data_IF_080349331874
#
_entry.id   IF_080349331874
#
_cell.length_a   1.000
_cell.length_b   1.000
_cell.length_c   1.000
_cell.angle_alpha   90.00
_cell.angle_beta   90.00
_cell.angle_gamma   90.00
#
_symmetry.space_group_name_H-M   'P 1'
#
loop_
_entity.id
_entity.type
_entity.pdbx_description
1 polymer ?
#
# COMPACT_ATOMS: atom_id res chain seq x y z
N UNK A 1 -24.80 6.65 8.20
CA UNK A 1 -24.57 6.13 9.50
C UNK A 1 -22.91 5.60 9.55
N UNK A 2 -22.48 5.98 11.04
CA UNK A 2 -21.42 6.12 11.74
C UNK A 2 -21.16 4.71 12.47
N UNK A 3 -19.91 4.05 12.08
CA UNK A 3 -19.65 3.18 12.97
C UNK A 3 -18.26 3.62 13.80
N UNK A 4 -18.23 3.26 14.90
CA UNK A 4 -17.43 4.13 16.28
C UNK A 4 -16.77 2.69 16.77
N UNK A 5 -15.22 2.57 16.53
CA UNK A 5 -14.64 1.62 17.33
C UNK A 5 -14.31 2.63 18.69
N UNK A 6 -14.52 1.43 19.84
CA UNK A 6 -14.47 2.54 21.39
C UNK A 6 -12.92 1.27 22.10
N UNK A 7 -11.53 1.72 22.39
CA UNK A 7 -10.92 0.99 23.06
C UNK A 7 -10.72 1.95 24.51
N UNK A 8 -10.95 0.80 25.55
CA UNK A 8 -10.39 1.44 27.12
C UNK A 8 -9.84 1.05 27.54
N UNK A 9 -9.17 1.36 28.24
CA UNK A 9 -7.81 1.17 29.18
C UNK A 9 -7.69 1.73 30.34
N UNK A 10 -8.07 0.90 31.94
CA UNK A 10 -7.54 1.94 32.97
C UNK A 10 -6.10 2.19 32.99
N UNK A 11 -6.42 3.52 33.60
CA UNK A 11 -4.91 4.02 34.13
C UNK A 11 -4.69 4.12 35.65
N UNK A 12 -3.86 4.91 35.89
CA UNK A 12 -3.40 5.44 37.34
C UNK A 12 -4.52 6.51 37.69
N UNK A 13 -5.31 7.37 36.76
CA UNK A 13 -5.88 8.56 36.75
C UNK A 13 -7.37 8.58 36.20
N UNK A 14 -7.83 6.89 36.02
CA UNK A 14 -9.26 6.55 35.60
C UNK A 14 -9.03 6.01 34.33
N UNK A 15 -10.07 5.95 33.39
CA UNK A 15 -9.96 5.12 32.12
C UNK A 15 -9.76 5.99 31.19
N UNK A 16 -8.35 5.62 30.03
CA UNK A 16 -8.54 6.37 28.66
C UNK A 16 -9.23 5.47 27.32
N UNK A 17 -9.98 6.29 27.12
CA UNK A 17 -10.78 6.14 25.64
C UNK A 17 -10.20 6.39 24.57
N UNK A 18 -10.09 5.49 23.59
CA UNK A 18 -9.47 5.82 21.93
C UNK A 18 -11.00 5.89 21.22
N UNK A 19 -11.55 6.60 20.72
CA UNK A 19 -12.68 6.65 19.61
C UNK A 19 -12.54 6.44 18.35
N UNK A 20 -12.34 5.30 17.40
CA UNK A 20 -11.95 5.92 16.42
C UNK A 20 -13.38 6.15 15.51
N UNK A 21 -13.56 7.09 14.31
CA UNK A 21 -15.10 7.24 13.12
C UNK A 21 -14.68 6.76 12.17
N UNK A 22 -15.42 5.97 11.78
CA UNK A 22 -15.69 5.32 10.59
C UNK A 22 -16.74 5.67 9.88
N UNK A 23 -16.50 6.43 8.79
CA UNK A 23 -17.60 6.85 7.68
C UNK A 23 -17.74 6.10 6.84
N UNK A 24 -19.22 5.24 6.97
CA UNK A 24 -19.52 3.96 5.29
C UNK A 24 -19.53 4.69 4.18
N UNK A 25 -19.64 6.25 4.12
CA UNK A 25 -19.99 6.71 2.72
C UNK A 25 -18.85 6.87 1.81
N UNK A 26 -17.57 6.64 2.37
CA UNK A 26 -16.59 6.66 1.20
C UNK A 26 -15.50 5.31 0.92
N UNK A 27 -16.91 5.12 0.10
CA UNK A 27 -16.74 3.36 -0.62
C UNK A 27 -16.10 3.47 -1.75
N UNK A 28 -15.86 3.80 -2.57
CA UNK A 28 -15.52 3.82 -4.07
C UNK A 28 -14.63 4.22 -4.92
N UNK A 29 -13.30 4.26 -3.74
CA UNK A 29 -12.36 5.41 -4.11
C UNK A 29 -11.75 4.49 -5.75
N UNK A 30 -11.80 4.97 -6.79
CA UNK A 30 -10.97 4.59 -7.84
C UNK A 30 -9.47 4.29 -7.32
N UNK A 31 -9.16 3.49 -8.00
CA UNK A 31 -7.41 3.38 -8.20
C UNK A 31 -6.61 4.78 -8.46
N UNK A 32 -7.07 5.43 -9.62
CA UNK A 32 -6.36 6.60 -9.95
C UNK A 32 -6.53 7.54 -9.10
N UNK A 33 -7.53 7.54 -7.88
CA UNK A 33 -7.78 9.05 -7.30
C UNK A 33 -6.99 8.49 -6.15
N UNK A 34 -6.42 7.05 -5.80
CA UNK A 34 -5.10 7.23 -4.57
C UNK A 34 -3.99 8.01 -4.86
N UNK A 35 -3.69 8.35 -6.09
CA UNK A 35 -2.26 9.27 -6.16
C UNK A 35 -1.10 8.29 -6.45
N UNK A 36 -1.70 6.79 -7.60
CA UNK A 36 -0.40 6.11 -8.12
C UNK A 36 -0.23 7.59 -9.72
N UNK A 37 1.39 7.19 -9.89
CA UNK A 37 1.32 8.00 -11.06
C UNK A 37 1.10 6.80 -11.69
N UNK A 38 0.62 7.91 -12.93
CA UNK A 38 0.30 7.01 -14.48
C UNK A 38 0.73 5.81 -14.84
N UNK A 39 2.30 5.59 -14.98
CA UNK A 39 3.08 4.78 -15.42
C UNK A 39 2.75 3.22 -14.52
N UNK A 40 3.04 3.60 -13.37
CA UNK A 40 2.94 2.38 -11.73
C UNK A 40 1.04 2.40 -11.88
N UNK A 41 0.71 3.01 -11.96
CA UNK A 41 -1.13 2.58 -12.19
C UNK A 41 -1.58 1.87 -13.33
N UNK A 42 -1.03 2.02 -14.28
CA UNK A 42 -0.72 1.32 -15.28
C UNK A 42 -0.27 -0.51 -15.42
N UNK A 43 0.71 -0.30 -14.87
CA UNK A 43 1.36 -1.83 -14.43
C UNK A 43 0.70 -2.55 -13.44
N UNK A 44 0.68 -1.52 -12.03
CA UNK A 44 -0.57 -2.35 -11.22
C UNK A 44 -1.56 -2.94 -11.45
N UNK A 45 -2.34 -2.12 -12.68
CA UNK A 45 -3.58 -2.39 -13.29
C UNK A 45 -3.48 -3.49 -14.05
N UNK A 46 -2.26 -3.81 -14.68
CA UNK A 46 -1.86 -4.97 -15.50
C UNK A 46 -1.30 -6.04 -14.87
N UNK A 47 -1.18 -6.25 -13.67
CA UNK A 47 -0.67 -7.08 -12.75
C UNK A 47 -1.86 -7.87 -11.70
N UNK A 48 -2.93 -7.06 -11.48
CA UNK A 48 -4.05 -7.25 -10.73
C UNK A 48 -5.00 -7.85 -11.76
N UNK A 49 -5.22 -7.95 -13.00
CA UNK A 49 -5.81 -8.48 -14.21
C UNK A 49 -5.53 -9.80 -14.90
N UNK A 50 -4.04 -10.47 -13.83
CA UNK A 50 -3.73 -11.64 -14.23
C UNK A 50 -4.57 -12.87 -13.43
N UNK A 51 -4.53 -13.89 -14.30
CA UNK A 51 -5.34 -15.14 -13.68
C UNK A 51 -4.75 -15.59 -12.21
N UNK A 52 -3.71 -15.45 -12.59
CA UNK A 52 -3.39 -15.86 -11.01
C UNK A 52 -1.85 -15.01 -10.74
N UNK A 53 -1.36 -15.62 -9.09
CA UNK A 53 0.07 -14.87 -8.69
C UNK A 53 -0.07 -14.36 -7.55
N UNK A 54 1.07 -14.10 -6.76
CA UNK A 54 1.16 -12.83 -5.30
C UNK A 54 1.33 -11.47 -5.67
N UNK A 55 0.32 -11.02 -5.20
CA UNK A 55 0.37 -8.86 -5.02
C UNK A 55 0.68 -8.80 -3.93
N UNK A 56 1.40 -8.20 -3.76
CA UNK A 56 1.44 -7.34 -1.88
C UNK A 56 1.26 -5.99 -2.36
N UNK A 57 0.79 -5.65 -1.31
CA UNK A 57 0.83 -3.87 -0.73
C UNK A 57 1.73 -3.61 0.60
N UNK A 58 2.07 -2.99 0.42
CA UNK A 58 3.53 -2.64 2.17
C UNK A 58 3.52 -1.66 2.22
N UNK A 59 3.60 -1.19 3.52
CA UNK A 59 3.81 -0.26 4.51
C UNK A 59 3.17 -0.01 5.92
N UNK A 60 3.45 0.69 6.80
CA UNK A 60 3.33 0.86 8.21
C UNK A 60 1.76 0.76 8.48
N UNK A 61 1.41 0.63 9.40
CA UNK A 61 0.11 0.95 9.95
C UNK A 61 -0.34 2.37 9.13
N UNK A 62 -1.58 2.78 9.00
CA UNK A 62 -2.04 3.91 8.80
C UNK A 62 -1.51 4.38 7.05
N UNK A 63 -1.33 3.50 6.72
CA UNK A 63 -0.77 3.72 5.01
C UNK A 63 -1.85 3.59 3.82
N UNK A 64 -2.79 2.93 4.19
CA UNK A 64 -3.98 3.34 3.14
C UNK A 64 -3.62 1.58 2.40
N UNK A 65 -3.05 0.72 3.09
CA UNK A 65 -2.97 -0.57 2.31
C UNK A 65 -4.33 -1.14 1.85
N UNK A 66 -4.94 -1.26 3.19
CA UNK A 66 -7.07 -1.83 2.66
C UNK A 66 -7.29 -1.01 2.20
N UNK A 67 -7.44 0.37 1.65
CA UNK A 67 -8.08 0.92 0.88
C UNK A 67 -7.68 0.89 -0.91
N UNK A 68 -6.20 0.86 -0.86
CA UNK A 68 -5.41 0.29 -2.07
C UNK A 68 -5.95 -1.30 -2.04
N UNK A 69 -6.09 -1.86 -1.69
CA UNK A 69 -6.86 -3.47 -2.10
C UNK A 69 -8.20 -3.45 -2.47
N UNK A 70 -8.94 -2.94 -1.18
CA UNK A 70 -10.14 -2.37 -2.35
C UNK A 70 -10.47 -1.87 -2.78
N UNK A 71 -9.79 -0.67 -3.50
CA UNK A 71 -9.82 -0.40 -4.98
C UNK A 71 -9.55 -1.38 -5.81
N UNK A 72 -8.51 -2.14 -5.65
CA UNK A 72 -8.06 -3.03 -6.59
C UNK A 72 -9.15 -4.32 -6.89
N UNK A 73 -9.70 -5.08 -5.58
CA UNK A 73 -11.12 -5.67 -5.91
C UNK A 73 -11.82 -5.28 -6.42
N UNK A 74 -12.50 -3.78 -6.18
CA UNK A 74 -13.62 -3.35 -6.93
C UNK A 74 -13.22 -2.93 -8.31
N UNK A 75 -12.17 -2.83 -8.80
CA UNK A 75 -11.92 -2.74 -9.98
C UNK A 75 -11.47 -3.41 -11.34
N UNK A 76 -11.34 -5.21 -10.14
CA UNK A 76 -11.46 -6.29 -10.55
C UNK A 76 -12.79 -7.61 -10.95
N UNK A 77 -13.46 -6.83 -9.88
CA UNK A 77 -14.91 -7.46 -9.35
C UNK A 77 -15.54 -7.46 -10.77
N UNK A 78 -15.96 -9.13 -11.15
CA UNK A 78 -16.67 -9.33 -11.95
C UNK A 78 -17.75 -10.65 -11.68
N UNK A 79 -18.93 -10.62 -12.03
CA UNK A 79 -20.23 -11.59 -11.64
C UNK A 79 -19.76 -13.13 -12.14
N UNK A 80 -18.93 -12.96 -12.84
CA UNK A 80 -17.59 -14.55 -13.45
C UNK A 80 -16.45 -15.03 -12.49
N UNK A 81 -16.50 -13.78 -11.72
CA UNK A 81 -15.69 -14.66 -10.83
C UNK A 81 -15.58 -14.33 -9.29
N UNK A 82 -15.30 -15.23 -8.82
CA UNK A 82 -15.48 -15.78 -7.21
C UNK A 82 -14.16 -14.87 -6.52
N UNK A 83 -15.01 -14.28 -5.65
CA UNK A 83 -14.02 -12.95 -5.02
C UNK A 83 -14.14 -13.29 -3.46
N UNK A 84 -12.60 -13.90 -2.64
CA UNK A 84 -13.42 -14.38 -1.07
C UNK A 84 -12.21 -13.36 -0.38
N UNK A 85 -12.29 -13.00 0.36
CA UNK A 85 -11.34 -12.34 1.28
C UNK A 85 -11.82 -12.88 3.06
N UNK A 86 -10.46 -12.83 3.65
CA UNK A 86 -10.15 -13.06 4.93
C UNK A 86 -9.47 -11.59 5.80
N UNK A 87 -10.13 -11.38 6.77
CA UNK A 87 -9.70 -9.47 7.58
C UNK A 87 -9.77 -9.71 8.85
N UNK A 88 -9.38 -8.60 9.13
CA UNK A 88 -9.40 -8.44 10.78
C UNK A 88 -9.15 -6.89 11.29
N UNK A 89 -10.43 -6.71 11.03
CA UNK A 89 -11.76 -7.15 10.80
C UNK A 89 -12.07 -6.42 9.18
N UNK A 90 -13.16 -6.62 8.77
CA UNK A 90 -13.76 -6.32 7.49
C UNK A 90 -14.06 -4.54 8.53
N UNK A 91 -13.32 -3.80 6.95
CA UNK A 91 -13.57 -2.38 7.16
C UNK A 91 -14.57 -1.97 6.55
N UNK A 92 -15.48 -2.45 5.36
CA UNK A 92 -16.61 -2.11 5.37
C UNK A 92 -17.15 -3.16 4.09
N UNK A 93 -18.29 -3.45 3.46
CA UNK A 93 -18.43 -4.41 2.55
C UNK A 93 -18.41 -3.84 1.34
N UNK A 94 -18.32 -4.84 0.44
CA UNK A 94 -18.36 -4.51 -0.94
C UNK A 94 -18.86 -5.70 -1.82
N UNK A 95 -20.04 -5.22 -2.36
CA UNK A 95 -20.86 -5.90 -3.19
C UNK A 95 -20.14 -6.43 -3.81
N UNK A 96 -20.56 -8.38 -3.97
CA UNK A 96 -20.45 -9.01 -4.74
C UNK A 96 -18.98 -9.78 -4.62
N UNK A 97 -18.70 -9.47 -2.96
CA UNK A 97 -17.36 -10.07 -2.53
C UNK A 97 -17.53 -11.21 -1.04
N UNK A 98 -16.72 -12.31 -1.18
CA UNK A 98 -17.30 -12.98 0.25
C UNK A 98 -16.36 -12.27 0.90
N UNK A 99 -16.83 -11.78 1.97
CA UNK A 99 -15.73 -11.34 3.52
C UNK A 99 -15.67 -12.07 4.37
N UNK A 100 -14.81 -12.82 5.11
CA UNK A 100 -15.00 -13.23 5.96
C UNK A 100 -14.09 -12.45 7.17
N UNK A 101 -14.86 -12.60 8.46
CA UNK A 101 -13.57 -11.89 9.16
C UNK A 101 -13.44 -13.02 10.56
N UNK A 102 -12.22 -12.67 10.57
CA UNK A 102 -11.03 -13.31 11.77
C UNK A 102 -12.00 -13.39 13.07
N UNK A 103 -12.00 -14.89 13.51
CA UNK A 103 -12.35 -14.79 14.96
C UNK A 103 -11.74 -15.53 15.61
N UNK A 104 -10.93 -15.60 16.42
CA UNK A 104 -9.70 -16.25 17.09
C UNK A 104 -10.10 -16.79 18.23
N UNK A 105 -11.39 -16.58 18.69
CA UNK A 105 -12.38 -16.99 19.98
C UNK A 105 -12.82 -18.47 19.09
N UNK A 106 -12.90 -19.00 18.50
CA UNK A 106 -13.55 -20.07 17.63
C UNK A 106 -12.60 -20.59 17.04
N UNK A 107 -11.18 -20.22 16.46
CA UNK A 107 -10.19 -20.56 15.86
C UNK A 107 -10.67 -19.96 14.50
N UNK A 108 -10.91 -19.44 14.18
CA UNK A 108 -11.29 -18.87 12.76
C UNK A 108 -10.39 -17.56 12.41
N UNK A 109 -8.61 -18.22 12.29
CA UNK A 109 -7.64 -17.81 12.26
C UNK A 109 -6.93 -17.16 10.61
N UNK A 110 -6.35 -16.64 10.30
CA UNK A 110 -5.81 -16.37 8.61
C UNK A 110 -5.90 -17.33 8.52
N UNK A 111 -4.89 -18.28 8.51
CA UNK A 111 -4.48 -19.49 7.92
C UNK A 111 -5.19 -20.82 8.01
N UNK A 112 -6.36 -20.41 8.96
CA UNK A 112 -7.09 -21.28 8.83
C UNK A 112 -8.52 -21.20 7.88
N UNK A 113 -8.63 -19.78 8.09
CA UNK A 113 -9.72 -19.19 7.00
C UNK A 113 -9.41 -19.39 5.50
N UNK A 114 -7.95 -19.19 5.23
CA UNK A 114 -7.71 -19.21 4.06
C UNK A 114 -7.35 -20.61 3.34
N UNK A 115 -7.01 -21.72 4.26
CA UNK A 115 -7.12 -23.49 4.25
C UNK A 115 -8.61 -23.73 3.41
N UNK A 116 -9.38 -23.14 4.08
CA UNK A 116 -11.02 -23.43 3.86
C UNK A 116 -11.66 -22.16 2.59
N UNK A 117 -10.76 -21.47 2.34
CA UNK A 117 -10.65 -20.23 1.22
C UNK A 117 -10.68 -21.27 -0.07
N UNK A 118 -9.14 -21.58 0.09
CA UNK A 118 -8.59 -22.91 -1.12
C UNK A 118 -9.65 -23.46 -1.46
N UNK A 119 -10.62 -24.13 -0.79
CA UNK A 119 -11.20 -25.17 -1.41
C UNK A 119 -12.69 -24.73 -1.78
N UNK A 120 -12.98 -23.53 -1.60
CA UNK A 120 -14.15 -22.92 -2.85
C UNK A 120 -14.08 -22.32 -3.64
N UNK A 121 -13.42 -22.92 -4.60
CA UNK A 121 -13.44 -22.24 -6.04
C UNK A 121 -12.81 -20.66 -5.96
N UNK A 122 -12.34 -20.21 -5.25
CA UNK A 122 -12.20 -19.15 -5.91
C UNK A 122 -11.26 -18.54 -6.82
N UNK A 123 -11.74 -17.33 -7.55
CA UNK A 123 -10.97 -17.01 -8.58
C UNK A 123 -9.82 -16.25 -7.80
N UNK A 124 -10.02 -15.10 -6.76
CA UNK A 124 -9.70 -14.22 -6.34
C UNK A 124 -9.55 -14.31 -5.04
N UNK A 125 -8.74 -14.02 -4.11
CA UNK A 125 -8.40 -14.37 -3.06
C UNK A 125 -8.02 -12.78 -2.54
N UNK A 126 -8.31 -12.86 -1.11
CA UNK A 126 -7.64 -11.33 -0.45
C UNK A 126 -7.67 -11.85 0.87
N UNK A 127 -6.07 -11.58 1.44
CA UNK A 127 -5.84 -11.93 3.33
C UNK A 127 -5.20 -10.67 3.06
N UNK A 128 -6.11 -9.93 4.60
CA UNK A 128 -6.03 -8.68 5.24
C UNK A 128 -4.41 -8.55 5.46
N UNK A 129 -3.97 -9.72 5.85
CA UNK A 129 -2.53 -9.25 6.16
C UNK A 129 -1.33 -10.76 6.20
N UNK A 130 -0.24 -10.35 6.09
CA UNK A 130 0.65 -11.87 6.38
C UNK A 130 1.40 -11.65 7.73
N UNK A 131 1.28 -12.22 8.77
CA UNK A 131 1.53 -12.31 10.27
C UNK A 131 2.81 -12.71 10.05
N UNK A 132 2.26 -14.37 9.83
CA UNK A 132 3.20 -15.90 10.12
C UNK A 132 3.66 -16.54 9.16
N UNK A 133 4.57 -17.47 8.93
CA UNK A 133 5.08 -18.16 8.14
C UNK A 133 3.80 -18.95 7.29
N UNK A 134 2.87 -19.60 8.28
CA UNK A 134 1.78 -20.69 7.82
C UNK A 134 0.88 -19.88 6.76
N UNK A 135 0.43 -18.49 7.37
CA UNK A 135 -0.70 -17.85 6.57
C UNK A 135 0.30 -17.58 5.00
N UNK A 136 1.84 -16.96 4.73
CA UNK A 136 2.70 -16.74 3.97
C UNK A 136 2.48 -18.20 2.82
N UNK A 137 3.10 -19.30 3.33
CA UNK A 137 2.75 -20.45 2.89
C UNK A 137 1.70 -20.59 1.99
N UNK A 138 0.55 -20.81 2.64
CA UNK A 138 -0.87 -20.88 1.91
C UNK A 138 -1.20 -20.17 1.07
N UNK A 139 -0.75 -18.95 1.20
CA UNK A 139 -0.97 -17.60 0.48
C UNK A 139 0.04 -17.69 -1.13
N UNK A 140 0.99 -18.16 -0.94
CA UNK A 140 2.03 -18.16 -1.84
C UNK A 140 1.43 -19.53 -2.42
N UNK A 141 1.46 -20.55 -2.03
CA UNK A 141 0.52 -22.01 -2.56
C UNK A 141 -0.58 -21.68 -3.20
N UNK A 142 -1.24 -21.10 -2.64
CA UNK A 142 -2.84 -20.55 -3.70
C UNK A 142 -2.45 -19.80 -4.59
N UNK A 143 -1.47 -18.94 -4.70
CA UNK A 143 -0.76 -18.20 -5.73
C UNK A 143 -0.42 -19.30 -6.98
N UNK A 144 0.23 -19.96 -6.61
CA UNK A 144 1.04 -21.09 -7.66
C UNK A 144 -0.20 -22.22 -8.49
N UNK A 145 -1.25 -22.27 -7.16
CA UNK A 145 -2.36 -23.08 -7.96
C UNK A 145 -3.74 -22.86 -8.86
N UNK A 146 -3.45 -21.78 -9.34
CA UNK A 146 -4.25 -20.83 -10.18
C UNK A 146 -5.33 -19.73 -9.49
N UNK A 147 -4.98 -18.92 -8.12
CA UNK A 147 -5.66 -18.24 -7.92
C UNK A 147 -4.79 -16.96 -8.00
N UNK A 148 -5.55 -15.71 -8.24
CA UNK A 148 -4.55 -14.25 -7.96
C UNK A 148 -5.21 -14.17 -6.25
N UNK A 149 -3.71 -13.75 -5.74
CA UNK A 149 -3.78 -13.84 -3.93
C UNK A 149 -3.18 -11.85 -4.04
N UNK A 150 -3.82 -11.67 -3.15
CA UNK A 150 -4.05 -9.73 -3.15
C UNK A 150 -3.48 -10.09 -1.54
N UNK A 151 -2.87 -9.26 -0.98
CA UNK A 151 -2.30 -9.29 0.77
C UNK A 151 -1.52 -8.18 1.19
N UNK A 152 -1.48 -7.83 2.39
CA UNK A 152 -0.45 -7.10 2.63
C UNK A 152 0.61 -7.14 3.81
N UNK A 153 1.93 -6.59 3.89
CA UNK A 153 2.78 -6.29 4.47
C UNK A 153 3.34 -5.67 5.64
N UNK A 154 3.49 -5.54 6.44
CA UNK A 154 4.52 -4.14 7.29
C UNK A 154 5.92 -3.89 7.02
N UNK A 155 6.34 -3.59 5.75
CA UNK A 155 7.26 -3.35 5.89
C UNK A 155 7.92 -2.10 5.27
N UNK A 156 8.75 -1.26 5.46
CA UNK A 156 8.83 -0.05 5.01
C UNK A 156 9.14 0.52 3.82
N UNK A 157 9.64 -0.69 2.97
CA UNK A 157 9.46 -0.67 1.07
C UNK A 157 9.01 -2.00 0.25
N UNK A 158 9.29 -1.63 -0.83
CA UNK A 158 8.74 -2.98 -1.71
C UNK A 158 9.62 -3.96 -1.63
N UNK A 159 11.33 -4.13 -1.81
CA UNK A 159 12.40 -4.87 -1.42
C UNK A 159 12.47 -5.96 -0.14
N UNK A 160 12.19 -4.70 1.20
CA UNK A 160 11.94 -5.32 2.30
C UNK A 160 10.82 -6.61 2.72
N UNK A 161 9.68 -6.39 1.80
CA UNK A 161 8.52 -6.82 1.66
C UNK A 161 8.82 -8.58 1.51
N UNK A 162 9.84 -8.76 0.09
CA UNK A 162 10.56 -9.96 -0.35
C UNK A 162 11.46 -10.57 0.92
N UNK A 163 12.56 -9.58 1.50
CA UNK A 163 13.13 -10.29 2.09
C UNK A 163 12.53 -11.00 3.31
N UNK A 164 11.33 -9.91 4.05
CA UNK A 164 10.16 -10.60 5.04
C UNK A 164 9.58 -11.77 4.86
N UNK A 165 9.30 -11.95 3.97
CA UNK A 165 8.53 -13.48 3.31
C UNK A 165 9.70 -14.35 3.20
N UNK A 166 10.90 -14.54 3.07
CA UNK A 166 12.15 -14.93 2.92
C UNK A 166 12.55 -15.44 4.72
N UNK A 167 12.26 -14.14 5.01
CA UNK A 167 12.88 -14.31 6.76
C UNK A 167 11.79 -14.99 7.73
N UNK A 168 10.93 -15.11 6.45
CA UNK A 168 9.80 -15.49 7.70
C UNK A 168 9.48 -17.37 7.27
N UNK A 169 10.44 -17.77 6.75
CA UNK A 169 10.86 -19.19 5.98
C UNK A 169 9.99 -19.66 4.56
N UNK A 170 9.52 -18.83 3.92
CA UNK A 170 8.90 -18.67 2.32
C UNK A 170 10.06 -19.37 1.69
N UNK A 171 10.05 -20.48 1.14
CA UNK A 171 10.90 -21.32 0.24
C UNK A 171 11.10 -20.16 -1.09
N UNK A 172 12.20 -19.75 -1.31
CA UNK A 172 12.55 -18.53 -2.25
C UNK A 172 11.95 -19.16 -3.29
N UNK A 173 12.36 -19.72 -4.07
CA UNK A 173 11.96 -20.64 -5.89
C UNK A 173 10.41 -20.56 -6.02
N UNK A 174 9.61 -20.76 -4.76
CA UNK A 174 7.91 -20.46 -4.68
C UNK A 174 7.66 -18.91 -4.60
N UNK A 175 8.25 -18.66 -3.67
CA UNK A 175 8.03 -17.14 -4.24
C UNK A 175 8.29 -16.52 -5.60
N UNK A 176 9.41 -16.81 -5.70
CA UNK A 176 9.88 -16.07 -7.10
C UNK A 176 8.82 -16.53 -8.62
N UNK A 177 8.27 -17.81 -8.04
CA UNK A 177 7.38 -18.18 -9.16
C UNK A 177 5.87 -17.74 -8.94
N UNK A 178 5.66 -17.48 -8.00
CA UNK A 178 4.54 -16.78 -7.88
C UNK A 178 4.19 -15.12 -7.41
N UNK A 179 5.11 -14.43 -7.06
CA UNK A 179 5.12 -13.31 -6.81
C UNK A 179 5.32 -11.89 -8.11
N UNK A 180 4.34 -11.15 -8.23
CA UNK A 180 3.51 -10.42 -9.36
C UNK A 180 4.14 -9.13 -9.32
N UNK A 181 4.18 -8.67 -8.11
CA UNK A 181 4.71 -7.23 -7.99
C UNK A 181 4.56 -6.79 -6.26
N UNK A 182 5.41 -5.91 -5.65
CA UNK A 182 5.03 -5.12 -4.65
C UNK A 182 4.84 -3.76 -4.73
N UNK A 183 3.82 -3.03 -3.91
CA UNK A 183 3.48 -1.93 -3.84
C UNK A 183 4.14 -1.45 -2.77
N UNK A 184 5.19 -0.71 -2.38
CA UNK A 184 4.97 -0.20 -0.83
C UNK A 184 4.24 1.46 -1.56
N UNK A 185 3.74 1.73 0.24
CA UNK A 185 2.97 2.82 -0.06
C UNK A 185 2.90 3.97 1.26
N UNK A 186 2.74 4.99 1.20
CA UNK A 186 2.70 5.74 2.56
C UNK A 186 1.61 6.98 1.91
N UNK A 187 0.70 7.31 3.05
CA UNK A 187 0.10 8.72 3.20
C UNK A 187 0.76 10.14 3.68
N UNK A 188 0.79 11.06 2.21
CA UNK A 188 0.69 12.70 2.72
C UNK A 188 -0.47 13.24 2.49
N UNK A 189 -0.32 14.17 3.41
CA UNK A 189 -1.84 15.12 3.30
C UNK A 189 -1.50 16.03 2.47
N UNK A 190 -2.83 16.57 1.60
CA UNK A 190 -3.24 16.56 0.44
C UNK A 190 -3.01 18.60 0.95
N UNK A 191 -2.83 19.34 -0.12
CA UNK A 191 -2.42 20.74 0.27
C UNK A 191 -4.08 21.37 -0.27
N UNK A 192 -4.42 21.99 0.64
CA UNK A 192 -5.26 22.68 -0.04
C UNK A 192 -5.74 23.57 -0.72
N UNK A 193 -6.40 23.20 -2.05
CA UNK A 193 -5.98 24.25 -3.50
C UNK A 193 -6.44 25.80 -3.39
N UNK A 194 -7.17 26.00 -2.12
CA UNK A 194 -7.47 27.37 -1.88
C UNK A 194 -6.59 28.36 -1.60
N UNK A 195 -5.93 27.84 -0.66
CA UNK A 195 -4.51 28.77 -0.36
C UNK A 195 -3.30 27.95 -0.04
N UNK A 196 -3.06 27.07 -0.92
CA UNK A 196 -1.52 27.13 -0.80
C UNK A 196 -0.41 27.89 -1.86
N UNK A 197 0.30 28.66 -1.82
CA UNK A 197 1.41 29.16 -2.27
C UNK A 197 2.94 28.62 -2.64
N UNK A 198 3.15 29.01 -3.71
CA UNK A 198 4.14 29.02 -4.34
C UNK A 198 5.75 29.61 -3.10
N UNK A 199 6.60 28.84 -3.23
CA UNK A 199 7.76 29.31 -2.56
C UNK A 199 8.86 28.39 -3.36
N UNK A 200 9.73 29.51 -3.71
CA UNK A 200 11.41 28.80 -4.51
C UNK A 200 12.65 28.70 -3.05
N UNK A 201 12.74 27.44 -3.35
CA UNK A 201 13.93 26.81 -2.56
C UNK A 201 15.04 27.52 -2.97
N UNK A 202 16.20 27.85 -1.78
CA UNK A 202 17.08 28.03 -2.43
C UNK A 202 18.44 26.75 -2.69
N UNK A 203 19.46 27.16 -3.62
CA UNK A 203 19.92 25.67 -4.16
C UNK A 203 20.65 24.72 -3.23
N UNK A 204 21.09 24.75 -1.80
CA UNK A 204 21.18 24.22 -0.86
C UNK A 204 19.49 23.61 -0.63
N UNK A 205 18.91 23.84 0.15
CA UNK A 205 17.82 23.00 0.78
C UNK A 205 16.74 22.39 -0.60
N UNK A 206 17.64 22.83 -1.93
CA UNK A 206 17.09 21.93 -2.80
C UNK A 206 17.74 20.60 -2.91
N UNK A 207 18.76 20.70 -2.72
CA UNK A 207 19.99 19.74 -3.09
C UNK A 207 19.69 18.67 -1.90
N UNK A 208 19.43 18.86 -0.28
CA UNK A 208 19.47 18.10 0.72
C UNK A 208 18.27 17.28 0.71
N UNK A 209 17.19 18.39 0.18
CA UNK A 209 15.82 17.67 0.35
C UNK A 209 16.02 16.74 -0.98
N UNK A 210 16.67 15.93 -1.69
CA UNK A 210 17.20 15.23 -2.98
C UNK A 210 15.99 15.48 -4.36
N UNK A 211 15.46 16.96 -4.37
CA UNK A 211 15.11 17.75 -5.65
C UNK A 211 15.94 17.95 -6.11
N UNK A 212 16.52 17.08 -7.39
CA UNK A 212 17.28 18.04 -8.97
C UNK A 212 16.84 18.70 -9.49
N UNK A 213 17.46 20.19 -9.34
CA UNK A 213 17.51 21.35 -10.30
C UNK A 213 17.56 20.43 -11.92
N UNK A 214 16.53 20.01 -12.74
CA UNK A 214 16.32 19.68 -14.26
C UNK A 214 16.35 21.00 -14.77
N UNK A 215 17.57 20.88 -15.93
CA UNK A 215 18.37 21.66 -16.59
C UNK A 215 18.09 23.30 -16.49
N UNK A 216 19.10 24.08 -15.84
CA UNK A 216 18.68 25.30 -16.10
C UNK A 216 17.70 26.15 -15.18
N UNK A 217 16.78 25.16 -14.86
CA UNK A 217 15.43 26.08 -13.79
C UNK A 217 16.21 25.82 -12.21
N UNK A 218 16.51 27.46 -12.36
CA UNK A 218 17.00 27.64 -10.93
C UNK A 218 16.03 28.93 -10.56
N UNK A 219 15.14 29.03 -9.24
CA UNK A 219 15.24 28.40 -8.16
C UNK A 219 14.43 27.21 -8.67
N UNK A 220 14.34 26.11 -7.85
CA UNK A 220 13.38 25.06 -7.48
C UNK A 220 12.04 25.59 -6.88
N UNK A 221 11.22 25.37 -7.33
CA UNK A 221 9.82 25.84 -6.61
C UNK A 221 8.92 24.55 -6.00
N UNK A 222 8.02 24.86 -5.03
CA UNK A 222 8.02 24.18 -4.20
C UNK A 222 6.57 24.63 -3.41
N UNK A 223 5.78 23.86 -2.89
CA UNK A 223 4.30 24.48 -2.50
C UNK A 223 4.22 24.40 -0.83
N UNK A 224 3.62 25.29 -0.31
CA UNK A 224 3.25 25.41 1.20
C UNK A 224 2.37 25.37 1.35
N UNK A 225 1.33 24.84 2.81
CA UNK A 225 0.21 25.36 3.58
C UNK A 225 -0.03 26.37 4.19
N UNK A 226 -0.78 27.62 4.07
CA UNK A 226 -1.12 28.50 4.47
C UNK A 226 -2.30 28.37 5.71
N UNK A 227 -2.97 27.87 5.10
CA UNK A 227 -4.43 27.38 6.28
C UNK A 227 -5.86 28.97 5.26
N UNK A 228 -6.78 28.55 5.14
CA UNK A 228 -7.97 29.38 4.98
C UNK A 228 -9.60 28.14 5.88
N UNK A 229 -10.49 29.07 5.80
CA UNK A 229 -11.95 28.36 6.28
C UNK A 229 -12.04 27.38 5.50
N UNK A 230 -12.13 27.17 4.76
CA UNK A 230 -12.00 25.59 3.94
C UNK A 230 -11.09 24.28 4.27
N UNK A 231 -10.07 24.68 4.42
CA UNK A 231 -9.03 23.48 5.79
C UNK A 231 -9.30 23.67 6.78
N UNK A 232 -9.85 24.59 7.41
CA UNK A 232 -10.05 25.10 8.90
C UNK A 232 -8.78 25.17 9.95
N UNK A 233 -8.44 26.13 8.87
CA UNK A 233 -6.55 26.82 9.03
C UNK A 233 -5.44 25.67 9.09
N UNK A 234 -5.69 24.62 8.45
CA UNK A 234 -4.62 23.51 8.49
C UNK A 234 -3.70 23.49 7.15
N UNK A 235 -4.13 24.36 6.21
CA UNK A 235 -3.32 24.28 4.66
C UNK A 235 -3.68 22.80 4.19
N UNK A 236 -4.29 21.92 4.70
CA UNK A 236 -4.72 20.60 4.41
C UNK A 236 -5.59 20.01 3.82
N UNK A 237 -6.60 19.18 3.04
CA UNK A 237 -7.48 18.81 3.19
C UNK A 237 -7.36 16.93 2.25
N UNK A 238 -8.07 16.21 3.39
CA UNK A 238 -7.61 14.70 3.13
C UNK A 238 -6.30 14.06 3.07
N UNK A 239 -5.84 13.15 2.15
CA UNK A 239 -4.76 12.41 2.23
C UNK A 239 -4.47 11.75 0.52
N UNK A 240 -3.06 11.50 0.43
CA UNK A 240 -2.95 10.67 -1.06
C UNK A 240 -1.62 9.84 -0.64
N UNK A 241 -1.87 9.23 -1.51
CA UNK A 241 -0.91 7.56 -1.55
C UNK A 241 0.47 8.49 -1.72
N UNK A 242 1.84 7.94 -1.51
CA UNK A 242 3.00 7.70 -1.97
C UNK A 242 3.13 6.79 -2.77
N UNK A 243 3.99 6.07 -3.76
CA UNK A 243 3.68 5.00 -3.89
C UNK A 243 5.50 4.31 -4.34
N UNK A 244 5.71 3.29 -4.42
CA UNK A 244 6.91 2.44 -4.94
C UNK A 244 6.21 1.36 -5.15
N UNK A 245 6.75 1.09 -6.99
CA UNK A 245 6.32 -0.70 -6.97
C UNK A 245 6.84 -1.16 -7.84
N UNK A 246 7.50 -2.31 -7.05
CA UNK A 246 8.10 -3.00 -7.70
C UNK A 246 8.07 -4.33 -8.53
N UNK A 247 7.95 -4.73 -10.10
CA UNK A 247 7.80 -5.55 -10.32
C UNK A 247 8.44 -7.04 -10.64
N UNK A 248 7.90 -8.25 -10.68
CA UNK A 248 8.76 -9.31 -10.00
C UNK A 248 9.15 -9.69 -12.06
N UNK A 249 10.05 -9.07 -12.25
CA UNK A 249 11.07 -9.38 -13.52
C UNK A 249 11.68 -10.80 -13.30
N UNK A 250 12.04 -11.48 -14.50
CA UNK A 250 12.60 -12.52 -14.06
C UNK A 250 14.29 -12.48 -13.47
N UNK A 251 15.12 -11.41 -13.88
CA UNK A 251 16.50 -10.71 -12.76
C UNK A 251 15.72 -10.30 -11.63
N UNK A 252 14.71 -9.80 -11.53
CA UNK A 252 13.83 -9.56 -10.33
C UNK A 252 13.91 -11.47 -9.25
N UNK A 253 13.06 -12.16 -9.92
CA UNK A 253 13.09 -13.36 -9.60
C UNK A 253 14.61 -14.39 -9.38
N UNK A 254 15.94 -14.61 -10.35
CA UNK A 254 16.49 -14.68 -10.05
C UNK A 254 17.62 -13.97 -8.75
N UNK A 255 17.66 -12.76 -8.39
CA UNK A 255 17.72 -12.12 -7.07
C UNK A 255 17.17 -13.17 -5.60
N UNK A 256 16.00 -13.41 -6.07
CA UNK A 256 15.17 -13.65 -5.22
C UNK A 256 15.87 -14.96 -4.63
N UNK A 257 15.88 -15.97 -5.36
CA UNK A 257 16.56 -17.28 -5.53
C UNK A 257 17.50 -17.42 -5.10
N UNK A 258 18.63 -16.32 -5.44
CA UNK A 258 19.98 -16.64 -5.04
C UNK A 258 20.02 -16.27 -3.42
N UNK A 259 18.90 -15.87 -3.03
CA UNK A 259 18.59 -15.36 -1.55
C UNK A 259 19.87 -13.97 -1.60
N UNK A 260 19.79 -12.76 -2.45
CA UNK A 260 20.47 -11.23 -2.24
C UNK A 260 20.01 -10.26 -1.45
N UNK A 261 20.27 -10.02 -0.59
CA UNK A 261 19.59 -8.71 0.39
C UNK A 261 18.81 -7.54 -0.42
N UNK A 262 17.97 -7.14 0.35
CA UNK A 262 17.17 -5.94 -0.01
C UNK A 262 18.26 -5.16 -0.97
N UNK A 263 19.01 -4.34 -0.47
CA UNK A 263 19.72 -3.70 -1.62
C UNK A 263 20.39 -4.18 -2.36
N UNK A 264 20.47 -5.27 -2.66
CA UNK A 264 20.76 -5.76 -4.21
C UNK A 264 19.22 -5.75 -5.32
N UNK A 265 18.33 -5.93 -4.43
CA UNK A 265 16.95 -6.09 -5.58
C UNK A 265 16.46 -4.40 -5.04
N UNK A 266 16.74 -3.48 -4.63
CA UNK A 266 16.75 -2.23 -4.85
C UNK A 266 17.70 -1.39 -5.92
N UNK A 267 18.97 -1.84 -6.10
CA UNK A 267 19.70 -1.42 -7.20
C UNK A 267 19.04 -1.90 -8.22
N UNK A 268 18.90 -3.27 -8.52
CA UNK A 268 18.05 -3.50 -9.99
C UNK A 268 17.21 -2.76 -10.08
N UNK A 269 15.99 -2.40 -9.26
CA UNK A 269 14.68 -1.81 -9.39
C UNK A 269 15.17 -0.83 -9.76
N UNK A 270 15.70 -0.04 -8.98
CA UNK A 270 16.63 1.46 -9.85
C UNK A 270 17.17 1.20 -10.93
N UNK A 271 17.78 0.23 -11.96
CA UNK A 271 18.33 0.01 -13.46
C UNK A 271 17.25 -0.26 -13.69
N UNK A 272 15.85 -0.91 -13.41
CA UNK A 272 14.65 -1.22 -14.21
C UNK A 272 13.82 0.22 -14.25
N UNK A 273 14.26 1.28 -13.62
CA UNK A 273 13.40 2.77 -13.52
C UNK A 273 12.23 2.88 -12.87
N UNK A 274 12.45 1.88 -11.75
CA UNK A 274 11.14 1.85 -10.50
C UNK A 274 11.52 3.46 -9.32
N UNK A 275 10.36 4.17 -9.64
CA UNK A 275 10.09 5.08 -8.72
C UNK A 275 10.03 4.85 -7.50
N UNK A 276 11.11 5.14 -6.51
CA UNK A 276 11.07 5.12 -5.10
C UNK A 276 9.97 6.03 -4.10
N UNK A 277 9.67 5.39 -3.05
CA UNK A 277 8.42 6.67 -1.81
C UNK A 277 8.65 7.86 -2.42
N UNK A 278 10.26 8.06 -2.00
CA UNK A 278 10.98 9.46 -1.74
C UNK A 278 10.86 10.33 -3.42
N UNK A 279 11.22 9.10 -4.26
CA UNK A 279 10.83 10.50 -5.59
C UNK A 279 9.58 10.54 -6.11
N UNK A 280 8.52 9.67 -5.88
CA UNK A 280 7.45 10.04 -6.33
C UNK A 280 6.32 11.06 -5.18
N UNK A 281 6.85 11.26 -4.02
CA UNK A 281 7.10 12.32 -2.87
C UNK A 281 7.04 13.87 -3.14
N UNK A 282 8.68 13.67 -3.54
CA UNK A 282 9.13 14.72 -4.52
C UNK A 282 8.63 15.25 -5.40
N UNK A 283 8.21 14.19 -6.58
CA UNK A 283 7.48 15.02 -7.56
C UNK A 283 6.12 15.23 -7.06
N UNK A 284 5.62 14.74 -6.53
CA UNK A 284 3.86 15.60 -5.99
C UNK A 284 4.17 17.11 -4.73
N UNK A 285 5.68 17.08 -4.32
CA UNK A 285 5.12 17.99 -3.41
C UNK A 285 5.79 19.67 -4.82
N UNK A 286 6.55 18.62 -5.68
CA UNK A 286 6.69 19.63 -6.68
C UNK A 286 5.61 20.04 -7.53
N UNK A 287 4.53 19.64 -7.73
CA UNK A 287 3.47 19.78 -8.53
C UNK A 287 2.39 20.28 -7.41
N UNK A 288 2.66 20.66 -6.14
CA UNK A 288 1.89 21.06 -5.41
C UNK A 288 0.85 20.26 -4.96
N UNK A 289 1.07 18.79 -5.01
CA UNK A 289 -0.36 18.27 -4.49
C UNK A 289 -0.10 17.99 -2.70
N UNK A 290 1.03 18.04 -2.74
CA UNK A 290 1.65 18.28 -0.85
C UNK A 290 2.28 18.89 -1.06
N UNK A 291 3.47 19.29 0.80
CA UNK A 291 4.79 20.20 0.84
C UNK A 291 5.61 18.95 0.85
N UNK A 292 6.97 19.68 0.87
CA UNK A 292 8.48 19.05 0.94
C UNK A 292 8.26 18.14 2.52
N UNK A 293 7.67 19.16 3.32
CA UNK A 293 7.85 18.88 4.64
C UNK A 293 6.43 17.05 5.34
N UNK A 294 6.19 17.13 4.48
CA UNK A 294 4.73 16.24 4.34
C UNK A 294 5.44 14.96 3.83
N UNK A 295 6.60 15.00 2.77
CA UNK A 295 6.92 13.75 2.38
C UNK A 295 8.36 13.25 2.93
N UNK A 296 9.37 14.44 3.82
CA UNK A 296 10.32 14.04 4.40
C UNK A 296 9.47 13.36 5.97
N UNK A 297 8.74 13.68 5.98
CA UNK A 297 8.03 12.86 7.56
C UNK A 297 8.08 11.23 7.25
N UNK A 298 7.64 10.84 6.01
CA UNK A 298 7.06 10.09 5.74
C UNK A 298 7.88 8.67 5.04
N UNK A 299 9.64 9.50 4.52
CA UNK A 299 10.10 9.11 3.84
C UNK A 299 11.45 9.12 4.55
N UNK A 300 11.62 9.65 5.78
CA UNK A 300 12.93 9.54 6.33
C UNK A 300 13.16 7.85 6.50
#
# INVERSE_FOLDING_TARGET
DVDLRISTIPTLYGESVVIRLLERSQIFTDLSALGFPNDVLGEFSAIIAKPHGLVLVTGPTGSGKTTTLYAALSKINDPAKKIITIEDPVEYQLTGVNQIQVKPQIGLTFANGLRSIVRQDPDIIMVGEIRDFETAEIAVQAALTGHLVLSTLHTNDAAGAISRLLEMGVQDYLLASSLLGVAAQRLVRRLCLGCRTQRALDPLSARDSGLQVKNGQSPVTVWEAVGCDECSQTGYVGRIGIFEFLKATPEMCNLIVQHKEAGAIRSLAQTQGTRFLREDGLEKARTGVTTLAEVLRVTR
#
